data_IF_115692984004
#
_entry.id   IF_115692984004
#
_cell.length_a   1.000
_cell.length_b   1.000
_cell.length_c   1.000
_cell.angle_alpha   90.00
_cell.angle_beta   90.00
_cell.angle_gamma   90.00
#
_symmetry.space_group_name_H-M   'P 1'
#
loop_
_entity.id
_entity.type
_entity.pdbx_description
1 polymer ?
#
# COMPACT_ATOMS: atom_id res chain seq x y z
N UNK A 1 -2.28 -27.57 -14.77
CA UNK A 1 -3.04 -26.57 -13.29
C UNK A 1 -3.61 -25.18 -14.67
N UNK A 2 -5.18 -25.32 -14.43
CA UNK A 2 -5.59 -24.66 -15.71
C UNK A 2 -5.49 -23.11 -15.64
N UNK A 3 -4.12 -22.51 -16.04
CA UNK A 3 -4.37 -20.51 -15.76
C UNK A 3 -5.54 -19.93 -16.32
N UNK A 4 -6.19 -20.54 -17.19
CA UNK A 4 -7.60 -19.66 -17.71
C UNK A 4 -8.53 -19.41 -16.50
N UNK A 5 -8.75 -20.61 -15.62
CA UNK A 5 -9.97 -20.59 -14.48
C UNK A 5 -9.08 -19.87 -13.92
N UNK A 6 -7.83 -19.98 -13.15
CA UNK A 6 -7.46 -18.75 -12.41
C UNK A 6 -7.16 -16.95 -12.65
N UNK A 7 -7.36 -17.21 -13.94
CA UNK A 7 -7.48 -15.71 -14.70
C UNK A 7 -8.70 -15.28 -14.21
N UNK A 8 -10.03 -16.01 -15.00
CA UNK A 8 -11.00 -15.53 -14.67
C UNK A 8 -11.48 -15.58 -13.57
N UNK A 9 -11.13 -16.18 -12.52
CA UNK A 9 -11.43 -16.09 -10.75
C UNK A 9 -10.86 -15.14 -10.75
N UNK A 10 -9.68 -14.66 -10.56
CA UNK A 10 -9.37 -13.19 -10.48
C UNK A 10 -9.61 -11.82 -11.16
N UNK A 11 -9.63 -12.12 -12.44
CA UNK A 11 -10.56 -11.00 -12.82
C UNK A 11 -12.51 -10.93 -12.23
N UNK A 12 -12.90 -12.08 -11.90
CA UNK A 12 -14.09 -11.78 -11.64
C UNK A 12 -14.04 -11.14 -10.20
N UNK A 13 -13.30 -11.54 -9.29
CA UNK A 13 -12.64 -10.97 -7.87
C UNK A 13 -12.39 -9.41 -8.36
N UNK A 14 -11.42 -8.77 -9.27
CA UNK A 14 -11.23 -7.47 -9.87
C UNK A 14 -12.62 -6.72 -9.88
N UNK A 15 -13.18 -7.45 -10.56
CA UNK A 15 -15.04 -6.93 -10.76
C UNK A 15 -15.80 -6.96 -9.37
N UNK A 16 -15.63 -7.28 -8.76
CA UNK A 16 -16.29 -7.21 -7.37
C UNK A 16 -18.04 -8.40 -7.87
N UNK A 17 -17.67 -9.54 -8.65
CA UNK A 17 -18.35 -10.65 -9.06
C UNK A 17 -18.38 -11.52 -8.01
N UNK A 18 -18.27 -11.60 -6.35
CA UNK A 18 -17.77 -12.41 -5.75
C UNK A 18 -18.32 -13.37 -5.84
N UNK A 19 -19.59 -13.88 -5.88
CA UNK A 19 -20.21 -14.95 -6.25
C UNK A 19 -20.22 -15.83 -7.53
N UNK A 20 -19.94 -15.43 -8.38
CA UNK A 20 -19.20 -15.54 -9.73
C UNK A 20 -17.78 -16.54 -9.48
N UNK A 21 -16.67 -15.27 -8.97
CA UNK A 21 -15.90 -15.86 -8.20
C UNK A 21 -15.77 -17.06 -7.70
N UNK A 22 -16.64 -17.35 -6.41
CA UNK A 22 -16.43 -18.49 -5.68
C UNK A 22 -17.11 -19.83 -6.51
N UNK A 23 -17.98 -19.83 -7.68
CA UNK A 23 -18.03 -20.76 -8.47
C UNK A 23 -16.61 -21.02 -9.39
N UNK A 24 -15.98 -20.09 -9.66
CA UNK A 24 -14.49 -20.87 -10.74
C UNK A 24 -14.01 -20.87 -9.43
N UNK A 25 -13.86 -20.47 -8.42
CA UNK A 25 -12.60 -21.07 -7.43
C UNK A 25 -13.02 -22.66 -7.40
N UNK A 26 -14.29 -22.56 -6.88
CA UNK A 26 -14.48 -23.85 -6.29
C UNK A 26 -14.36 -25.17 -7.32
N UNK A 27 -14.94 -24.65 -8.59
CA UNK A 27 -14.36 -25.31 -9.85
C UNK A 27 -12.76 -26.20 -10.13
N UNK A 28 -12.20 -24.87 -9.87
CA UNK A 28 -10.37 -25.41 -9.47
C UNK A 28 -10.18 -26.29 -7.94
N UNK A 29 -11.00 -26.17 -7.48
CA UNK A 29 -10.87 -26.91 -6.19
C UNK A 29 -11.44 -27.98 -6.27
N UNK A 30 -12.06 -28.84 -7.91
CA UNK A 30 -12.60 -29.54 -7.99
C UNK A 30 -11.08 -30.82 -8.11
N UNK A 31 -10.73 -29.68 -9.13
CA UNK A 31 -9.58 -30.90 -9.75
C UNK A 31 -8.25 -30.94 -8.65
N UNK A 32 -8.14 -29.82 -7.70
CA UNK A 32 -6.79 -29.36 -6.90
C UNK A 32 -7.38 -28.77 -6.10
N UNK A 33 -7.23 -29.56 -5.01
CA UNK A 33 -9.09 -29.68 -3.58
C UNK A 33 -7.46 -29.13 -2.71
N UNK A 34 -6.36 -28.92 -2.97
CA UNK A 34 -5.14 -28.30 -1.93
C UNK A 34 -4.93 -27.60 -2.48
N UNK A 35 -5.13 -26.71 -3.65
CA UNK A 35 -4.16 -25.79 -4.29
C UNK A 35 -5.00 -24.25 -3.38
N UNK A 36 -4.02 -23.85 -2.45
CA UNK A 36 -4.08 -22.69 -1.57
C UNK A 36 -4.36 -21.69 -1.99
N UNK A 37 -4.04 -21.01 -3.13
CA UNK A 37 -4.14 -19.93 -4.12
C UNK A 37 -5.21 -19.80 -4.23
N UNK A 38 -6.40 -21.40 -4.67
CA UNK A 38 -7.94 -20.92 -4.89
C UNK A 38 -8.31 -20.95 -3.97
N UNK A 39 -8.08 -21.54 -2.59
CA UNK A 39 -8.88 -21.67 -1.02
C UNK A 39 -8.31 -20.20 -0.51
N UNK A 40 -7.53 -19.08 -1.08
CA UNK A 40 -7.16 -17.76 -0.52
C UNK A 40 -8.24 -17.02 -1.36
N UNK A 41 -8.36 -17.28 -2.55
CA UNK A 41 -9.28 -16.63 -3.10
C UNK A 41 -10.79 -17.16 -2.51
N UNK A 42 -11.14 -17.81 -2.73
CA UNK A 42 -12.51 -18.56 -2.08
C UNK A 42 -12.53 -17.78 -0.82
N UNK A 43 -11.69 -17.83 0.37
CA UNK A 43 -12.36 -17.40 1.65
C UNK A 43 -11.93 -16.10 1.38
N UNK A 44 -11.33 -14.91 0.40
CA UNK A 44 -11.44 -13.71 0.46
C UNK A 44 -13.03 -13.39 0.05
N UNK A 45 -13.31 -14.18 -0.95
CA UNK A 45 -14.53 -13.72 -1.58
C UNK A 45 -15.97 -14.21 -0.99
N UNK A 46 -16.01 -15.13 -0.04
CA UNK A 46 -16.43 -15.33 1.56
C UNK A 46 -16.57 -14.46 2.08
N UNK A 47 -15.53 -13.31 2.69
CA UNK A 47 -15.56 -12.66 3.62
C UNK A 47 -16.08 -11.60 3.02
N UNK A 48 -16.01 -10.93 1.43
CA UNK A 48 -16.46 -9.63 1.00
C UNK A 48 -18.14 -10.01 0.96
N UNK A 49 -18.76 -11.46 0.78
CA UNK A 49 -20.07 -11.55 1.04
C UNK A 49 -20.69 -11.34 2.29
N UNK A 50 -19.76 -11.53 3.21
CA UNK A 50 -20.14 -11.40 4.72
C UNK A 50 -20.27 -12.68 4.83
N UNK A 51 -20.28 -14.03 4.78
CA UNK A 51 -20.00 -15.25 4.59
C UNK A 51 -19.34 -15.42 5.79
N UNK A 52 -18.87 -14.88 6.52
CA UNK A 52 -17.16 -14.80 7.82
C UNK A 52 -17.45 -16.32 8.54
N UNK A 53 -18.06 -17.75 8.37
CA UNK A 53 -18.03 -18.82 8.78
C UNK A 53 -17.38 -19.26 7.98
N UNK A 54 -17.95 -19.39 6.66
CA UNK A 54 -16.78 -19.88 5.36
C UNK A 54 -15.90 -19.47 5.16
N UNK A 55 -15.57 -18.32 5.34
CA UNK A 55 -14.19 -17.26 5.07
C UNK A 55 -13.34 -18.11 6.11
N UNK A 56 -13.64 -18.13 7.59
CA UNK A 56 -12.53 -18.70 8.88
C UNK A 56 -12.80 -20.33 8.71
N UNK A 57 -13.37 -20.89 7.91
CA UNK A 57 -13.67 -23.06 7.81
C UNK A 57 -12.39 -22.67 6.39
N UNK A 58 -12.54 -21.90 5.54
CA UNK A 58 -11.91 -22.37 4.35
C UNK A 58 -10.11 -21.85 4.40
N UNK A 59 -10.71 -20.52 5.76
CA UNK A 59 -8.78 -20.45 5.73
C UNK A 59 -8.19 -21.14 6.91
N UNK A 60 -9.29 -21.82 7.97
CA UNK A 60 -8.30 -22.78 8.81
C UNK A 60 -7.84 -23.81 8.06
N UNK A 61 -8.71 -24.16 6.37
CA UNK A 61 -8.24 -25.55 5.59
C UNK A 61 -6.69 -24.88 5.24
N UNK A 62 -6.55 -24.25 4.59
CA UNK A 62 -5.16 -23.06 4.47
C UNK A 62 -4.08 -23.39 5.33
N UNK A 63 -4.27 -23.38 6.72
CA UNK A 63 -3.39 -23.45 7.56
C UNK A 63 -3.50 -24.85 7.83
N UNK A 64 -4.34 -25.60 7.68
CA UNK A 64 -4.30 -27.14 8.07
C UNK A 64 -2.85 -27.74 6.64
N UNK A 65 -2.85 -27.16 5.71
CA UNK A 65 -2.26 -27.47 4.51
C UNK A 65 -0.80 -26.76 4.23
N UNK A 66 -0.68 -25.53 4.55
CA UNK A 66 0.33 -24.87 4.87
C UNK A 66 0.76 -23.94 6.25
N UNK A 67 0.75 -24.53 6.99
CA UNK A 67 0.96 -23.51 8.50
C UNK A 67 1.53 -22.22 8.49
N UNK A 68 3.12 -22.28 7.62
CA UNK A 68 3.73 -20.95 7.51
C UNK A 68 2.99 -20.25 6.15
N UNK A 69 1.90 -19.91 5.95
CA UNK A 69 1.20 -19.51 4.57
C UNK A 69 0.73 -18.07 5.17
N UNK A 70 1.73 -17.12 5.10
CA UNK A 70 1.16 -15.65 5.66
C UNK A 70 0.74 -15.29 5.45
N UNK A 71 -0.17 -14.98 4.38
CA UNK A 71 -1.26 -14.45 3.90
C UNK A 71 -2.78 -15.44 4.49
N UNK A 72 -2.90 -16.74 4.45
CA UNK A 72 -3.89 -17.55 5.93
C UNK A 72 -3.60 -17.28 6.61
N UNK A 73 -2.41 -16.86 7.67
CA UNK A 73 -2.02 -16.33 8.94
C UNK A 73 -2.56 -14.96 9.21
N UNK A 74 -2.02 -13.80 8.42
CA UNK A 74 -2.92 -12.59 8.21
C UNK A 74 -4.58 -12.53 8.06
N UNK A 75 -5.27 -13.46 7.04
CA UNK A 75 -6.14 -13.09 6.81
C UNK A 75 -6.86 -13.83 8.30
N UNK A 76 -6.60 -15.28 8.84
CA UNK A 76 -7.08 -15.78 9.74
C UNK A 76 -7.44 -14.33 11.51
N UNK A 77 -5.74 -13.14 11.11
CA UNK A 77 -6.63 -12.43 12.45
C UNK A 77 -7.36 -11.61 12.01
N UNK A 78 -7.25 -10.95 10.26
CA UNK A 78 -8.47 -9.84 9.70
C UNK A 78 -9.86 -10.63 10.62
N UNK A 79 -10.02 -11.82 10.55
CA UNK A 79 -11.65 -12.19 10.50
C UNK A 79 -12.06 -12.37 11.95
N UNK A 80 -10.92 -12.62 12.95
CA UNK A 80 -11.30 -12.54 14.19
C UNK A 80 -11.85 -11.34 15.02
N UNK A 81 -11.84 -10.25 14.05
CA UNK A 81 -12.15 -8.86 14.70
C UNK A 81 -13.48 -8.59 14.05
N UNK A 82 -14.63 -8.33 14.53
CA UNK A 82 -16.32 -7.90 14.22
C UNK A 82 -16.35 -6.59 12.84
N UNK A 83 -16.50 -7.08 12.19
CA UNK A 83 -16.75 -5.95 11.38
C UNK A 83 -17.61 -5.41 11.53
N UNK A 84 -17.34 -4.05 11.95
CA UNK A 84 -18.32 -2.96 12.16
C UNK A 84 -18.94 -2.36 10.97
N UNK A 85 -18.52 -2.42 9.75
CA UNK A 85 -19.22 -1.47 8.59
C UNK A 85 -19.70 -2.35 7.82
N UNK A 86 -20.79 -2.72 7.20
CA UNK A 86 -21.37 -3.70 6.65
C UNK A 86 -21.26 -3.50 4.62
N UNK A 87 -20.62 -1.97 4.45
CA UNK A 87 -20.35 -1.71 3.19
C UNK A 87 -19.30 -3.05 2.19
N UNK A 88 -19.90 -3.32 1.62
CA UNK A 88 -18.19 -4.13 0.64
C UNK A 88 -17.72 -2.87 -0.06
N UNK A 89 -16.19 -2.51 0.14
CA UNK A 89 -15.28 -1.54 -0.38
C UNK A 89 -15.36 -2.10 -1.64
N UNK A 90 -16.06 -1.57 -3.30
CA UNK A 90 -15.61 -2.48 -4.04
C UNK A 90 -14.30 -2.20 -4.60
N UNK A 91 -13.37 -3.21 -4.89
CA UNK A 91 -12.46 -3.83 -5.17
C UNK A 91 -11.65 -2.92 -6.68
N UNK A 92 -12.83 -2.91 -7.42
CA UNK A 92 -12.17 -1.95 -8.81
C UNK A 92 -11.44 -0.33 -7.87
N UNK A 93 -11.98 0.04 -6.75
CA UNK A 93 -11.40 1.72 -6.60
C UNK A 93 -10.22 0.93 -5.83
N UNK A 94 -9.49 0.11 -5.24
CA UNK A 94 -8.10 -0.38 -4.52
C UNK A 94 -7.12 -0.06 -6.41
N UNK A 95 -7.19 -0.91 -7.09
CA UNK A 95 -6.09 -0.64 -7.97
C UNK A 95 -5.67 0.45 -8.74
N UNK A 96 -7.36 1.57 -9.44
CA UNK A 96 -6.78 2.43 -9.52
C UNK A 96 -6.46 4.15 -8.87
N UNK A 97 -6.57 3.80 -7.81
CA UNK A 97 -6.91 4.61 -6.79
C UNK A 97 -4.97 4.82 -5.93
N UNK A 98 -4.18 3.76 -6.40
CA UNK A 98 -2.83 3.62 -6.19
C UNK A 98 -1.77 4.12 -7.10
N UNK A 99 -2.18 4.24 -8.32
CA UNK A 99 -1.44 4.87 -9.26
C UNK A 99 -0.69 6.44 -8.64
N UNK A 100 0.92 5.62 -8.43
CA UNK A 100 2.08 6.82 -8.92
C UNK A 100 2.41 7.73 -9.38
N UNK A 101 1.88 9.01 -8.81
CA UNK A 101 2.18 10.04 -10.01
C UNK A 101 3.13 11.07 -9.79
N UNK A 102 4.49 11.36 -10.32
CA UNK A 102 5.41 12.20 -9.47
C UNK A 102 5.07 13.19 -9.30
N UNK A 103 5.40 13.43 -8.12
CA UNK A 103 5.37 15.12 -7.91
C UNK A 103 3.60 14.86 -6.95
N UNK A 104 2.88 14.15 -6.88
CA UNK A 104 1.43 14.54 -6.77
C UNK A 104 0.86 13.63 -5.89
N UNK A 105 1.69 12.30 -5.84
CA UNK A 105 1.32 11.18 -4.70
C UNK A 105 2.44 10.93 -4.12
N UNK A 106 2.45 10.10 -3.16
CA UNK A 106 3.18 9.44 -1.95
C UNK A 106 3.12 8.63 -1.28
N UNK A 107 3.89 7.38 -1.01
CA UNK A 107 3.45 6.62 0.34
C UNK A 107 4.22 7.08 1.37
N UNK A 108 3.39 7.01 2.61
CA UNK A 108 4.04 7.71 3.84
C UNK A 108 3.47 6.49 4.86
N UNK A 109 4.58 6.16 5.64
CA UNK A 109 4.45 5.06 7.29
C UNK A 109 4.30 6.18 8.14
N UNK A 110 3.31 5.88 8.53
CA UNK A 110 2.68 6.30 10.13
C UNK A 110 3.45 6.04 11.03
N UNK A 111 3.46 7.42 11.92
CA UNK A 111 4.23 7.55 13.25
C UNK A 111 3.32 7.68 14.49
N UNK A 112 4.27 7.54 15.16
CA UNK A 112 3.27 7.13 16.75
C UNK A 112 1.86 6.77 16.54
N UNK A 113 1.46 5.43 16.38
CA UNK A 113 0.11 4.71 16.20
C UNK A 113 -0.51 4.91 17.44
N UNK A 114 -2.02 4.84 17.17
CA UNK A 114 -3.14 4.88 17.80
C UNK A 114 -3.07 3.26 18.53
N UNK A 115 -4.36 3.36 19.09
CA UNK A 115 -4.75 2.06 19.61
C UNK A 115 -5.04 1.13 18.71
N UNK A 116 -4.55 -0.30 18.13
CA UNK A 116 -5.32 -1.29 17.36
C UNK A 116 -6.75 -1.14 17.16
N UNK A 117 -7.79 -0.98 18.02
CA UNK A 117 -8.58 -0.84 17.52
C UNK A 117 -9.59 0.43 16.84
N UNK A 118 -8.61 1.21 16.27
CA UNK A 118 -9.20 2.24 15.72
C UNK A 118 -8.68 2.10 14.38
N UNK A 119 -7.46 1.13 13.74
CA UNK A 119 -7.16 1.09 12.99
C UNK A 119 -7.52 -0.71 12.54
N UNK A 120 -7.33 -1.33 13.21
CA UNK A 120 -7.38 -3.01 13.08
C UNK A 120 -8.44 -3.74 11.91
N UNK A 121 -9.26 -2.97 11.91
CA UNK A 121 -10.96 -3.05 10.83
C UNK A 121 -11.00 -2.02 9.52
N UNK A 122 -9.43 -1.17 9.61
CA UNK A 122 -9.55 -0.97 8.53
C UNK A 122 -8.56 -1.66 7.14
N UNK A 123 -9.51 -1.37 5.77
CA UNK A 123 -9.38 -1.75 4.80
C UNK A 123 -8.40 -1.23 4.09
N UNK A 124 -7.30 -1.65 3.50
CA UNK A 124 -6.59 -1.19 2.10
C UNK A 124 -7.69 -0.53 1.16
N UNK A 125 -7.24 0.40 0.72
CA UNK A 125 -8.14 2.00 -0.05
C UNK A 125 -9.36 2.36 0.91
N UNK A 126 -9.08 2.12 1.72
CA UNK A 126 -10.64 3.16 2.67
C UNK A 126 -9.85 4.67 2.63
N UNK A 127 -10.74 5.36 2.70
CA UNK A 127 -10.19 6.65 3.01
C UNK A 127 -10.29 7.24 4.63
N UNK A 128 -9.13 8.23 4.69
CA UNK A 128 -8.91 8.36 5.96
C UNK A 128 -8.45 9.78 5.74
N UNK A 129 -8.68 10.35 6.98
CA UNK A 129 -8.79 12.34 6.82
C UNK A 129 -7.35 12.70 7.41
N UNK A 130 -7.22 13.91 6.97
CA UNK A 130 -5.64 14.50 7.13
C UNK A 130 -6.09 15.35 8.02
N UNK A 131 -5.64 15.62 9.42
CA UNK A 131 -5.75 16.39 9.78
C UNK A 131 -4.89 17.60 10.69
N UNK A 132 -4.74 18.66 10.03
CA UNK A 132 -3.30 19.25 9.84
C UNK A 132 -3.64 20.81 10.58
N UNK A 133 -2.78 19.92 12.03
CA UNK A 133 -2.89 20.79 12.87
C UNK A 133 -1.12 21.77 12.98
N UNK A 134 -1.32 22.66 14.35
CA UNK A 134 -0.22 23.58 14.37
C UNK A 134 1.31 23.33 13.69
N UNK A 135 1.59 22.16 14.42
CA UNK A 135 2.97 21.21 14.64
C UNK A 135 3.09 20.00 13.17
N UNK A 136 1.57 19.23 13.35
CA UNK A 136 1.69 18.21 13.04
C UNK A 136 0.78 17.91 12.23
N UNK A 137 0.65 16.73 10.87
CA UNK A 137 -0.35 16.43 10.06
C UNK A 137 -0.52 14.77 10.73
N UNK A 138 -1.85 15.04 11.76
CA UNK A 138 -2.72 13.80 11.84
C UNK A 138 -3.44 12.73 10.77
N UNK A 139 -3.43 11.34 10.59
CA UNK A 139 -3.74 10.79 10.45
C UNK A 139 -5.38 10.18 11.06
N UNK A 140 -6.63 10.61 10.55
CA UNK A 140 -7.71 9.93 11.33
C UNK A 140 -8.84 8.82 10.76
N UNK A 141 -9.42 8.36 11.23
CA UNK A 141 -10.59 7.34 10.88
C UNK A 141 -11.68 8.73 10.17
N UNK A 142 -12.40 8.28 9.45
CA UNK A 142 -14.23 9.50 8.84
C UNK A 142 -15.20 9.86 10.33
N UNK A 143 -14.95 8.99 11.30
CA UNK A 143 -15.12 9.24 12.52
C UNK A 143 -14.69 9.38 13.16
N UNK A 144 -13.06 10.08 13.09
CA UNK A 144 -12.20 11.10 14.12
C UNK A 144 -11.76 10.38 14.86
N UNK A 145 -11.25 8.70 15.12
CA UNK A 145 -10.45 7.91 16.03
C UNK A 145 -8.68 8.45 14.94
N UNK A 146 -8.25 8.38 16.11
CA UNK A 146 -6.86 8.64 15.93
C UNK A 146 -6.28 7.34 15.27
N UNK A 147 -5.48 7.55 14.12
CA UNK A 147 -4.53 6.13 13.39
C UNK A 147 -2.99 6.58 14.04
N UNK A 148 -2.63 7.86 13.64
CA UNK A 148 -1.09 7.90 13.38
C UNK A 148 -0.92 9.46 13.14
N UNK A 149 0.66 9.76 12.84
CA UNK A 149 0.80 11.21 12.49
C UNK A 149 1.73 10.79 11.68
N UNK A 150 1.60 11.73 10.14
CA UNK A 150 3.02 11.67 9.22
C UNK A 150 4.15 12.10 9.62
N UNK A 151 5.73 11.56 9.09
CA UNK A 151 6.58 12.06 9.35
C UNK A 151 6.77 13.56 9.28
N UNK A 152 7.58 14.26 10.06
CA UNK A 152 7.65 15.70 9.82
C UNK A 152 8.10 16.58 9.02
N UNK A 153 9.18 15.97 8.22
CA UNK A 153 9.14 16.67 6.66
C UNK A 153 7.92 16.60 6.17
N UNK A 154 7.49 15.48 5.96
CA UNK A 154 6.06 15.45 4.69
C UNK A 154 4.92 16.35 5.41
N UNK A 155 4.84 16.45 7.10
CA UNK A 155 3.66 17.39 7.82
C UNK A 155 3.80 18.88 7.75
N UNK A 156 5.39 19.19 7.80
CA UNK A 156 5.55 20.80 7.70
C UNK A 156 4.89 21.33 6.55
N UNK A 157 5.30 20.33 5.26
CA UNK A 157 4.92 20.82 4.20
C UNK A 157 3.81 20.47 3.58
N UNK A 158 3.09 19.82 3.77
CA UNK A 158 1.81 19.25 3.65
C UNK A 158 0.78 20.28 4.45
N UNK A 159 1.09 20.52 5.54
CA UNK A 159 0.87 21.67 6.16
C UNK A 159 0.93 23.32 5.55
N UNK A 160 1.77 23.64 4.82
CA UNK A 160 2.00 24.65 4.25
C UNK A 160 0.77 24.45 2.57
N UNK A 161 0.95 23.81 2.12
CA UNK A 161 -0.07 23.29 1.22
C UNK A 161 -1.56 23.44 1.13
N UNK A 162 -1.69 23.04 2.38
CA UNK A 162 -3.18 22.68 2.42
C UNK A 162 -3.85 24.01 2.96
N UNK A 163 -2.66 24.93 3.73
CA UNK A 163 -2.78 26.29 4.35
C UNK A 163 -3.10 27.32 2.92
N UNK A 164 -2.21 26.76 1.75
CA UNK A 164 -2.26 27.62 0.55
C UNK A 164 -3.73 27.32 0.12
N UNK A 165 -4.66 26.16 0.00
CA UNK A 165 -5.55 25.70 -0.49
C UNK A 165 -5.82 24.13 -1.17
N UNK A 166 -4.61 23.86 -1.06
CA UNK A 166 -4.51 22.41 -1.92
C UNK A 166 -5.26 21.46 -1.02
N UNK A 167 -5.90 20.34 -2.20
CA UNK A 167 -7.18 19.59 -1.29
C UNK A 167 -6.17 18.23 -1.57
N UNK A 168 -6.62 16.82 -0.66
CA UNK A 168 -5.71 16.11 -0.69
C UNK A 168 -6.71 14.72 -0.23
N UNK A 169 -5.90 13.65 -1.26
CA UNK A 169 -6.87 12.46 -0.64
C UNK A 169 -6.16 11.56 0.11
N UNK A 170 -6.37 10.98 1.54
CA UNK A 170 -5.64 10.12 1.73
C UNK A 170 -6.15 8.59 1.78
N UNK A 171 -5.84 7.57 1.81
CA UNK A 171 -6.34 6.53 1.58
C UNK A 171 -4.98 5.12 2.30
N UNK A 172 -5.89 3.68 3.36
CA UNK A 172 -5.29 3.19 3.42
C UNK A 172 -4.42 2.77 2.61
N UNK A 173 -2.90 1.81 2.54
CA UNK A 173 -2.22 1.11 1.66
C UNK A 173 -2.02 -0.52 2.09
N UNK A 174 -1.76 -0.50 3.93
CA UNK A 174 -1.69 -1.12 4.13
C UNK A 174 -2.02 -1.09 5.64
N UNK A 175 -2.32 -1.93 6.58
CA UNK A 175 -2.59 -2.12 8.12
C UNK A 175 -1.85 -3.43 8.65
N UNK A 176 -1.07 -3.01 9.65
CA UNK A 176 -0.46 -3.64 10.57
C UNK A 176 -0.38 -3.60 12.02
N UNK A 177 -0.31 -4.46 12.97
CA UNK A 177 -0.16 -3.97 14.39
C UNK A 177 0.82 -3.07 14.56
N UNK A 178 1.94 -3.58 14.05
CA UNK A 178 3.37 -2.21 14.00
C UNK A 178 3.78 -1.01 13.26
N UNK A 179 3.49 -1.26 12.14
CA UNK A 179 3.20 -0.22 10.75
C UNK A 179 1.76 -0.18 9.87
N UNK A 180 1.60 0.90 9.63
CA UNK A 180 0.62 1.60 8.65
C UNK A 180 1.33 1.96 8.05
N UNK A 181 0.73 2.13 6.30
CA UNK A 181 1.10 3.13 5.44
C UNK A 181 -0.21 3.44 4.75
N UNK A 182 0.05 5.13 4.24
CA UNK A 182 -1.22 5.69 3.79
C UNK A 182 -0.65 6.05 2.60
N UNK A 183 -1.31 6.30 1.26
CA UNK A 183 -0.59 6.53 0.29
C UNK A 183 -2.06 8.37 0.20
N UNK A 184 -1.27 9.24 -0.13
CA UNK A 184 -1.67 10.36 0.35
C UNK A 184 -1.76 11.53 -1.23
N UNK A 185 -2.33 11.72 -2.27
CA UNK A 185 -2.67 12.24 -3.38
C UNK A 185 -3.49 13.88 -3.53
N UNK A 186 -2.25 14.12 -4.00
CA UNK A 186 -3.19 15.98 -4.32
C UNK A 186 -4.24 16.01 -5.41
N UNK A 187 -5.03 16.17 -4.96
CA UNK A 187 -6.35 16.32 -5.78
C UNK A 187 -6.73 17.67 -6.37
N UNK A 188 -6.18 18.65 -5.81
CA UNK A 188 -6.39 20.29 -6.17
C UNK A 188 -5.46 20.97 -5.99
N UNK A 189 -5.01 22.04 -6.13
CA UNK A 189 -3.94 23.07 -6.26
C UNK A 189 -4.31 24.68 -5.52
N UNK A 190 -4.02 24.68 -4.81
CA UNK A 190 -4.45 26.24 -4.04
C UNK A 190 -4.02 27.20 -5.13
N UNK A 191 -4.15 28.55 -4.92
CA UNK A 191 -4.21 29.34 -5.85
C UNK A 191 -2.71 29.66 -5.74
N UNK A 192 -1.65 30.12 -6.63
CA UNK A 192 -0.72 30.60 -6.42
C UNK A 192 0.31 29.00 -6.02
N UNK A 193 -0.14 28.15 -5.59
CA UNK A 193 0.83 27.18 -5.68
C UNK A 193 1.20 25.91 -6.83
N UNK A 194 1.03 26.53 -7.85
CA UNK A 194 1.10 25.83 -9.41
C UNK A 194 2.75 25.20 -9.63
N UNK A 195 3.91 25.64 -9.72
CA UNK A 195 5.04 25.52 -9.71
C UNK A 195 5.62 24.85 -8.43
N UNK A 196 5.30 24.23 -7.14
CA UNK A 196 5.58 23.27 -5.77
C UNK A 196 4.70 22.31 -6.15
N UNK A 197 5.92 21.13 -5.88
CA UNK A 197 5.09 19.36 -6.58
C UNK A 197 4.69 19.20 -5.00
N UNK A 198 3.88 18.72 -4.39
CA UNK A 198 3.31 18.08 -3.11
C UNK A 198 4.83 17.29 -2.86
N UNK A 199 5.04 16.25 -3.65
CA UNK A 199 6.05 15.50 -2.92
C UNK A 199 7.45 15.41 -3.91
N UNK A 200 8.71 15.23 -3.32
CA UNK A 200 9.69 15.06 -3.79
C UNK A 200 9.69 13.88 -4.31
N UNK A 201 10.09 13.83 -5.89
CA UNK A 201 10.56 12.75 -6.73
C UNK A 201 11.36 11.78 -5.96
N UNK A 202 10.97 10.59 -5.93
CA UNK A 202 12.38 9.87 -5.12
C UNK A 202 13.10 9.97 -5.96
N UNK A 203 14.60 9.82 -5.38
CA UNK A 203 16.06 10.39 -5.94
C UNK A 203 16.16 8.75 -6.69
N UNK A 204 15.53 8.27 -7.77
CA UNK A 204 16.79 6.76 -8.12
C UNK A 204 17.99 7.27 -7.96
N UNK A 205 18.69 6.74 -6.92
CA UNK A 205 20.13 6.34 -6.73
C UNK A 205 20.50 5.66 -7.89
N UNK A 206 19.93 5.86 -9.51
CA UNK A 206 20.97 4.65 -10.02
C UNK A 206 22.65 4.79 -10.12
N UNK A 207 22.89 4.02 -9.48
CA UNK A 207 24.23 3.62 -9.55
C UNK A 207 24.45 2.74 -11.07
N UNK A 208 24.54 3.61 -11.70
CA UNK A 208 24.93 2.57 -13.08
C UNK A 208 26.09 1.61 -13.19
N UNK A 209 25.92 0.49 -13.29
CA UNK A 209 26.43 -1.18 -13.25
C UNK A 209 27.67 -0.27 -13.87
N UNK A 210 28.88 0.00 -13.90
CA UNK A 210 29.85 -0.35 -15.05
C UNK A 210 30.39 -1.43 -14.46
N UNK A 211 30.18 -2.45 -15.74
CA UNK A 211 31.18 -3.42 -15.38
C UNK A 211 32.69 -3.58 -14.85
N UNK A 212 33.54 -4.43 -13.60
CA UNK A 212 34.60 -3.87 -13.64
C UNK A 212 36.17 -4.11 -14.75
N UNK A 213 35.44 -4.82 -15.78
CA UNK A 213 35.71 -4.76 -16.95
C UNK A 213 36.57 -3.02 -17.51
N UNK A 214 35.53 -2.69 -17.46
CA UNK A 214 35.42 -1.16 -18.08
C UNK A 214 35.61 0.10 -17.44
N UNK A 215 36.22 -0.41 -16.14
CA UNK A 215 36.90 0.64 -14.70
C UNK A 215 38.22 0.65 -15.38
N UNK A 216 38.98 1.98 -16.18
CA UNK A 216 39.72 2.20 -16.19
C UNK A 216 40.58 2.85 -15.57
N UNK A 217 41.36 2.22 -15.18
CA UNK A 217 42.37 2.21 -13.67
C UNK A 217 43.59 3.63 -14.35
N UNK A 218 42.90 5.02 -15.07
CA UNK A 218 43.55 6.01 -15.28
C UNK A 218 43.47 6.90 -14.17
N UNK A 219 44.38 6.57 -12.92
CA UNK A 219 45.01 7.64 -12.24
C UNK A 219 46.12 8.70 -12.91
N UNK A 220 45.40 9.63 -13.45
CA UNK A 220 46.81 10.62 -14.15
C UNK A 220 47.48 10.77 -12.71
N UNK A 221 48.82 10.63 -13.57
CA UNK A 221 50.00 10.92 -12.85
C UNK A 221 50.32 12.36 -12.99
N UNK A 222 50.17 12.94 -12.08
CA UNK A 222 50.75 14.44 -11.64
C UNK A 222 51.80 14.41 -11.57
N UNK A 223 52.45 14.41 -12.46
CA UNK A 223 53.68 14.49 -12.23
C UNK A 223 53.82 16.51 -12.44
N UNK A 224 54.40 17.17 -10.52
CA UNK A 224 54.38 18.33 -10.48
C UNK A 224 55.79 18.47 -11.43
N UNK A 225 56.38 19.39 -12.50
CA UNK A 225 57.28 20.16 -12.72
C UNK A 225 57.41 21.45 -11.73
N UNK A 226 58.52 20.99 -11.24
CA UNK A 226 59.33 21.55 -10.16
C UNK A 226 59.84 22.96 -11.60
N UNK A 227 59.16 24.55 -11.57
CA UNK A 227 59.72 25.47 -12.08
C UNK A 227 60.92 26.25 -11.35
N UNK A 228 62.32 25.38 -11.63
CA UNK A 228 63.71 26.23 -11.40
C UNK A 228 63.40 28.09 -11.23
N UNK A 229 63.66 28.56 -10.35
CA UNK A 229 63.97 30.25 -10.70
C UNK A 229 65.29 30.74 -11.46
N UNK A 230 65.34 31.29 -12.79
CA UNK A 230 66.37 31.57 -13.35
C UNK A 230 66.59 33.37 -12.64
N UNK A 231 67.15 33.74 -12.14
CA UNK A 231 67.51 35.50 -12.22
C UNK A 231 66.51 36.61 -11.66
#
# INVERSE_FOLDING_TARGET
>A
MDTSAVQTAVSLALSGKWDEAITVNLDILKSDPQDTGALCRLARAYYELGEISKAQDTTNKILEIEPANTIAIKFYEKLKIPRTNDTPAPFLRYTESFLEEPGKTKLVGLLNLGEPENFVNLDPGEDVKLAAYSHRVSVTTNDGKYIGRLPDDISAKLKYLIKGGNKYQALIKSVSPKEITVFVRELEKGPGMEGSPSFAPEKIDYVSFTPPELVHSDTPSVETTEEIPEE
#
